data_IF_982870954026
#
_entry.id   IF_982870954026
#
_cell.length_a   1.000
_cell.length_b   1.000
_cell.length_c   1.000
_cell.angle_alpha   90.00
_cell.angle_beta   90.00
_cell.angle_gamma   90.00
#
_symmetry.space_group_name_H-M   'P 1'
#
loop_
_entity.id
_entity.type
_entity.pdbx_description
1 polymer ?
#
# COMPACT_ATOMS: atom_id res chain seq x y z
N UNK A 1 -4.80 20.97 -1.59
CA UNK A 1 -4.13 19.81 -1.24
C UNK A 1 -2.86 19.61 -0.98
N UNK A 2 -1.95 19.65 0.53
CA UNK A 2 -0.87 19.81 0.72
C UNK A 2 0.03 18.63 -0.14
N UNK A 3 -0.24 17.81 -0.29
CA UNK A 3 0.06 16.32 -0.63
C UNK A 3 0.20 16.34 -2.49
N UNK A 4 1.10 15.75 -3.35
CA UNK A 4 1.46 15.61 -4.56
C UNK A 4 1.64 13.89 -4.58
N UNK A 5 1.92 13.56 -3.99
CA UNK A 5 2.40 12.38 -4.04
C UNK A 5 2.63 11.44 -2.56
N UNK A 6 1.61 10.46 -1.95
CA UNK A 6 1.58 9.70 -1.01
C UNK A 6 2.11 8.32 -1.40
N UNK A 7 2.95 7.66 -0.37
CA UNK A 7 3.83 6.08 -0.43
C UNK A 7 2.97 5.62 0.38
N UNK A 8 2.02 4.55 0.04
CA UNK A 8 1.75 3.71 0.75
C UNK A 8 2.36 2.07 0.99
N UNK A 9 2.96 1.75 2.15
CA UNK A 9 3.54 0.64 2.72
C UNK A 9 2.91 -0.40 2.25
N UNK A 10 2.84 -1.28 2.38
CA UNK A 10 1.75 -2.56 2.34
C UNK A 10 1.01 -2.77 1.92
N UNK A 11 0.58 -3.47 1.12
CA UNK A 11 -0.60 -3.56 0.01
C UNK A 11 -1.37 -4.70 -0.05
N UNK A 12 -1.85 -4.95 1.45
CA UNK A 12 -2.80 -5.92 1.77
C UNK A 12 -4.03 -5.67 1.94
N UNK A 13 -5.03 -6.55 2.93
CA UNK A 13 -6.06 -5.89 3.06
C UNK A 13 -6.92 -4.36 3.27
N UNK A 14 -5.27 -3.99 4.15
CA UNK A 14 -5.50 -2.54 4.58
C UNK A 14 -5.21 -1.78 3.45
N UNK A 15 -3.67 -1.76 3.33
CA UNK A 15 -3.33 -1.01 2.67
C UNK A 15 -3.60 -0.29 0.81
N UNK A 16 -3.85 -1.23 0.59
CA UNK A 16 -4.37 -1.90 -0.98
C UNK A 16 -5.76 -0.77 -1.09
N UNK A 17 -6.50 -1.35 -0.48
CA UNK A 17 -8.17 -0.21 -0.25
C UNK A 17 -7.76 1.04 -0.41
N UNK A 18 -6.88 1.76 0.65
CA UNK A 18 -6.14 2.64 1.21
C UNK A 18 -5.64 3.42 -0.10
N UNK A 19 -4.98 2.63 -0.63
CA UNK A 19 -4.06 3.46 -1.56
C UNK A 19 -5.42 3.33 -2.90
N UNK A 20 -6.02 2.90 -3.20
CA UNK A 20 -7.11 2.93 -4.43
C UNK A 20 -8.11 4.25 -3.74
N UNK A 21 -9.01 4.28 -2.27
CA UNK A 21 -9.59 5.30 -2.55
C UNK A 21 -8.69 6.88 -2.76
N UNK A 22 -7.36 6.73 -2.07
CA UNK A 22 -6.53 7.88 -1.78
C UNK A 22 -6.42 8.21 -3.69
N UNK A 23 -6.00 7.18 -4.72
CA UNK A 23 -5.79 7.67 -6.10
C UNK A 23 -7.07 7.60 -6.61
N UNK A 24 -8.25 7.66 -6.22
CA UNK A 24 -9.47 8.01 -6.85
C UNK A 24 -9.88 9.42 -6.43
N UNK A 25 -9.12 10.19 -5.33
CA UNK A 25 -9.06 11.03 -5.54
C UNK A 25 -8.59 12.06 -6.30
N UNK A 26 -7.71 11.36 -7.44
CA UNK A 26 -6.54 11.75 -8.12
C UNK A 26 -5.33 12.36 -7.03
N UNK A 27 -4.89 11.55 -6.55
CA UNK A 27 -3.86 11.80 -5.70
C UNK A 27 -2.90 11.12 -6.21
N UNK A 28 -1.31 10.81 -6.51
CA UNK A 28 -0.78 9.90 -7.23
C UNK A 28 -0.54 9.02 -5.76
N UNK A 29 -0.45 7.74 -5.94
CA UNK A 29 -0.06 6.96 -4.87
C UNK A 29 0.94 5.84 -5.12
N UNK A 30 1.78 6.23 -4.90
CA UNK A 30 2.83 4.83 -4.92
C UNK A 30 2.84 3.67 -3.95
N UNK A 31 2.57 2.62 -4.44
CA UNK A 31 2.31 1.31 -3.42
C UNK A 31 3.25 0.48 -3.18
N UNK A 32 3.66 0.39 -2.10
CA UNK A 32 5.31 -0.63 -1.94
C UNK A 32 4.93 -1.69 -1.48
N UNK A 33 5.38 -2.59 -1.93
CA UNK A 33 5.22 -4.11 -1.35
C UNK A 33 6.34 -4.89 -1.55
N UNK A 34 6.85 -5.65 -0.82
CA UNK A 34 8.30 -6.53 -1.04
C UNK A 34 7.94 -7.88 -1.48
N UNK A 35 6.47 -8.28 -2.13
CA UNK A 35 6.23 -9.05 -3.10
C UNK A 35 5.69 -8.81 -4.48
N UNK A 36 6.91 -9.73 -5.23
CA UNK A 36 7.02 -9.24 -7.22
C UNK A 36 5.79 -9.43 -7.89
N UNK A 37 5.32 -10.58 -6.93
CA UNK A 37 3.68 -11.02 -7.71
C UNK A 37 3.07 -9.92 -7.18
N UNK A 38 2.27 -9.24 -6.01
CA UNK A 38 1.74 -8.23 -5.57
C UNK A 38 1.79 -7.06 -6.31
N UNK A 39 3.30 -6.55 -6.33
CA UNK A 39 3.68 -5.05 -7.51
C UNK A 39 3.16 -5.80 -9.13
N UNK A 40 3.15 -6.98 -9.73
CA UNK A 40 2.72 -7.18 -10.59
C UNK A 40 1.27 -6.67 -11.08
N UNK A 41 1.00 -7.63 -9.76
CA UNK A 41 -1.03 -8.19 -10.37
C UNK A 41 -1.30 -6.63 -10.10
N UNK A 42 -0.99 -5.85 -9.33
CA UNK A 42 -1.32 -4.10 -9.07
C UNK A 42 -1.62 -3.56 -10.37
N UNK A 43 0.04 -3.50 -11.27
CA UNK A 43 0.57 -2.69 -11.93
C UNK A 43 -0.60 -2.98 -13.51
N UNK A 44 -0.72 -4.17 -13.13
CA UNK A 44 -1.46 -4.69 -14.28
C UNK A 44 -3.37 -4.21 -14.53
N UNK A 45 -3.67 -3.88 -13.18
CA UNK A 45 -5.07 -3.26 -13.20
C UNK A 45 -6.15 -4.30 -12.16
N UNK A 46 -5.23 -5.56 -11.52
CA UNK A 46 -6.09 -6.19 -11.11
C UNK A 46 -5.29 -6.53 -9.51
N UNK A 47 -6.07 -7.03 -8.89
CA UNK A 47 -6.13 -7.13 -7.47
C UNK A 47 -5.68 -8.63 -7.23
N UNK A 48 -5.13 -8.63 -5.60
CA UNK A 48 -4.64 -9.75 -5.62
C UNK A 48 -5.53 -10.55 -4.12
N UNK A 49 -6.52 -9.86 -3.28
CA UNK A 49 -7.29 -9.74 -1.91
C UNK A 49 -8.91 -9.16 -2.58
N UNK A 50 -9.71 -10.19 -2.23
CA UNK A 50 -11.46 -10.24 -2.47
C UNK A 50 -11.91 -9.00 -1.81
N UNK A 51 -12.29 -7.94 -1.97
CA UNK A 51 -13.14 -6.87 -1.70
C UNK A 51 -14.19 -5.89 -2.81
N UNK A 52 -15.49 -5.96 -2.23
CA UNK A 52 -16.35 -6.13 -2.86
C UNK A 52 -15.82 -4.61 -3.54
N UNK A 53 -16.09 -3.90 -5.33
CA UNK A 53 -15.60 -3.34 -6.06
C UNK A 53 -14.79 -3.22 -5.86
N UNK A 54 -13.40 -3.13 -5.24
CA UNK A 54 -11.96 -3.20 -5.44
C UNK A 54 -11.35 -2.41 -6.68
N UNK A 55 -11.66 -4.06 -7.24
CA UNK A 55 -11.27 -4.06 -8.71
C UNK A 55 -11.49 -3.29 -9.71
N UNK A 56 -12.16 -2.43 -9.65
CA UNK A 56 -13.25 -1.52 -10.36
C UNK A 56 -12.21 -0.02 -10.24
N UNK A 57 -12.20 0.06 -9.23
CA UNK A 57 -11.33 1.09 -8.50
C UNK A 57 -9.92 1.12 -8.84
N UNK A 58 -9.53 -0.38 -8.76
CA UNK A 58 -8.05 -0.27 -8.61
C UNK A 58 -7.32 -0.21 -10.12
N UNK A 59 -8.46 -0.91 -11.07
CA UNK A 59 -8.19 -0.43 -12.66
C UNK A 59 -8.02 0.40 -12.99
N UNK A 60 -9.59 1.59 -12.72
CA UNK A 60 -9.58 2.88 -13.28
C UNK A 60 -8.11 3.32 -12.60
N UNK A 61 -7.58 3.38 -11.22
CA UNK A 61 -6.52 4.46 -10.80
C UNK A 61 -5.17 4.25 -11.49
N UNK A 62 -5.14 2.60 -11.58
CA UNK A 62 -3.49 2.57 -12.17
C UNK A 62 -3.65 2.77 -14.08
N UNK A 63 -4.87 2.47 -14.57
CA UNK A 63 -5.05 3.00 -16.38
C UNK A 63 -4.90 4.72 -16.07
N UNK A 64 -5.43 5.18 -14.96
CA UNK A 64 -5.64 6.76 -15.51
C UNK A 64 -3.69 7.08 -14.31
N UNK A 65 -3.09 6.59 -14.20
CA UNK A 65 -1.80 6.51 -13.39
C UNK A 65 -1.67 7.58 -12.21
N UNK A 66 -2.75 7.07 -11.28
CA UNK A 66 -3.12 7.07 -10.03
C UNK A 66 -2.05 6.61 -9.27
N UNK A 67 -2.26 5.46 -9.77
CA UNK A 67 -1.96 4.47 -8.50
C UNK A 67 -0.64 4.02 -9.69
N UNK A 68 0.48 2.92 -9.01
CA UNK A 68 1.54 2.10 -9.29
C UNK A 68 2.11 1.38 -8.11
N UNK A 69 2.39 0.34 -8.26
CA UNK A 69 3.42 -0.56 -7.22
C UNK A 69 4.66 -0.75 -7.50
N UNK A 70 5.34 -0.84 -6.72
CA UNK A 70 6.97 -0.65 -6.85
C UNK A 70 7.33 -1.96 -5.71
N UNK A 71 8.82 -2.21 -5.99
CA UNK A 71 9.58 -3.28 -4.58
C UNK A 71 10.50 -1.90 -4.03
N UNK A 72 10.43 -1.04 -4.50
CA UNK A 72 11.52 -0.25 -3.98
C UNK A 72 11.05 1.20 -3.63
N UNK A 73 11.31 1.73 -2.03
CA UNK A 73 11.10 2.72 -1.40
C UNK A 73 11.55 3.83 -2.49
N UNK A 74 10.43 4.97 -2.76
CA UNK A 74 10.42 6.07 -4.02
C UNK A 74 10.06 7.37 -2.53
N UNK A 75 10.64 8.37 -3.13
CA UNK A 75 10.48 10.13 -2.52
C UNK A 75 8.78 10.17 -2.32
N UNK A 76 8.40 10.59 -1.22
CA UNK A 76 6.57 10.60 -1.32
C UNK A 76 6.29 11.79 -0.15
N UNK A 77 5.40 12.38 -0.46
CA UNK A 77 5.21 13.97 0.21
C UNK A 77 5.14 13.20 1.54
N UNK A 78 4.79 11.88 1.98
CA UNK A 78 3.56 11.20 3.09
C UNK A 78 3.45 9.76 2.72
N UNK A 79 4.10 9.06 4.05
CA UNK A 79 4.18 7.38 3.45
C UNK A 79 2.59 7.07 4.78
N UNK A 80 2.19 6.65 4.07
CA UNK A 80 1.10 5.58 5.19
C UNK A 80 1.54 4.29 5.13
N UNK A 81 1.64 3.50 6.57
CA UNK A 81 2.14 2.19 6.42
C UNK A 81 1.04 1.29 7.26
N UNK A 82 1.08 0.32 6.44
CA UNK A 82 0.02 -0.55 6.49
C UNK A 82 0.31 -2.04 6.63
N UNK A 83 1.58 -2.31 6.85
CA UNK A 83 2.05 -3.84 7.10
C UNK A 83 2.11 -4.10 8.39
N UNK A 84 1.54 -5.23 8.42
CA UNK A 84 0.92 -6.17 9.43
C UNK A 84 1.90 -5.94 10.40
N UNK A 85 1.71 -5.38 11.60
CA UNK A 85 2.62 -5.44 12.71
C UNK A 85 2.78 -7.14 13.69
N UNK A 86 4.24 -7.94 13.18
CA UNK A 86 4.42 -8.71 13.71
C UNK A 86 4.51 -9.09 15.02
N UNK A 87 3.41 -8.65 15.95
CA UNK A 87 2.95 -9.00 17.44
C UNK A 87 2.57 -10.09 17.74
N UNK A 88 3.01 -10.84 18.50
CA UNK A 88 2.71 -12.26 19.09
C UNK A 88 1.98 -12.08 20.05
N UNK A 89 0.80 -12.92 20.13
CA UNK A 89 -0.23 -12.69 21.78
C UNK A 89 0.59 -13.63 22.57
N UNK A 90 1.21 -14.76 22.53
CA UNK A 90 2.14 -15.03 23.49
C UNK A 90 3.19 -14.70 23.95
N UNK A 91 3.94 -13.19 23.36
CA UNK A 91 4.94 -13.38 23.97
C UNK A 91 4.37 -12.18 25.12
N UNK A 92 2.52 -11.67 25.28
CA UNK A 92 2.17 -11.18 26.15
C UNK A 92 2.49 -10.00 26.59
N UNK A 93 3.77 -9.47 25.88
CA UNK A 93 4.19 -7.82 26.57
C UNK A 93 4.15 -7.49 24.95
N UNK A 94 4.48 -7.48 24.31
CA UNK A 94 4.59 -6.79 23.18
C UNK A 94 3.56 -6.21 22.56
N UNK A 95 3.22 -4.77 22.44
CA UNK A 95 2.57 -4.04 21.61
C UNK A 95 2.74 -2.86 20.53
N UNK A 96 4.01 -2.96 20.43
CA UNK A 96 5.12 -2.05 20.22
C UNK A 96 5.09 -2.39 18.75
N UNK A 97 4.86 -1.82 17.71
CA UNK A 97 5.48 -2.47 16.64
C UNK A 97 6.79 -2.31 16.23
N UNK A 98 7.33 -3.32 15.51
CA UNK A 98 8.59 -4.13 15.05
C UNK A 98 9.14 -2.24 14.76
N UNK A 99 9.86 -1.31 15.28
CA UNK A 99 10.44 -0.77 14.81
C UNK A 99 11.10 -1.03 13.40
N UNK A 100 11.75 -1.73 13.82
CA UNK A 100 13.39 -2.69 12.70
C UNK A 100 12.14 -3.01 11.22
N UNK A 101 11.45 -3.17 11.13
CA UNK A 101 10.50 -3.55 10.39
C UNK A 101 10.03 -2.56 9.49
N UNK A 102 9.66 -1.58 10.49
CA UNK A 102 8.89 -0.21 10.17
C UNK A 102 10.10 0.45 9.02
N UNK A 103 11.22 0.48 9.48
CA UNK A 103 12.71 1.32 8.87
C UNK A 103 12.54 0.40 7.39
N UNK A 104 12.83 -0.93 7.62
CA UNK A 104 13.01 -1.51 6.90
C UNK A 104 11.93 -1.18 5.34
N UNK A 105 10.67 -0.63 5.38
CA UNK A 105 9.85 -0.60 4.66
C UNK A 105 10.08 0.91 4.39
N UNK A 106 9.79 1.54 5.14
CA UNK A 106 10.54 3.14 5.26
C UNK A 106 11.43 3.31 4.24
#
# INVERSE_FOLDING_TARGET
MAFNRISVVGLGYIGLPTAAVIASRRCEVIGLDVSPKVVDTINRGDIHIVEPDLDMIVHAAVKEGYLRATLNPEPADAFLIAVPTPFKAENGKTHVPDLKYIESAA
#
